data_IF_184477464945
#
_entry.id   IF_184477464945
#
_cell.length_a   1.000
_cell.length_b   1.000
_cell.length_c   1.000
_cell.angle_alpha   90.00
_cell.angle_beta   90.00
_cell.angle_gamma   90.00
#
_symmetry.space_group_name_H-M   'P 1'
#
loop_
_entity.id
_entity.type
_entity.pdbx_description
1 polymer ?
#
# COMPACT_ATOMS: atom_id res chain seq x y z
N UNK A 1 4.31 -5.16 18.27
CA UNK A 1 4.21 -3.57 18.72
C UNK A 1 5.00 -3.16 19.96
N UNK A 2 4.04 -3.62 21.12
CA UNK A 2 4.63 -3.02 22.59
C UNK A 2 5.97 -3.87 22.97
N UNK A 3 6.21 -4.88 22.64
CA UNK A 3 6.94 -6.15 22.88
C UNK A 3 8.23 -5.30 21.90
N UNK A 4 8.14 -5.53 20.64
CA UNK A 4 9.55 -5.35 19.50
C UNK A 4 9.63 -3.56 19.37
N UNK A 5 8.43 -3.06 19.66
CA UNK A 5 8.63 -1.07 19.31
C UNK A 5 8.77 -0.27 20.19
N UNK A 6 8.64 -0.86 21.64
CA UNK A 6 8.11 -0.21 23.02
C UNK A 6 7.08 0.86 23.02
N UNK A 7 6.13 -0.02 22.07
CA UNK A 7 5.04 0.57 21.93
C UNK A 7 4.62 1.74 20.83
N UNK A 8 5.64 2.00 20.53
CA UNK A 8 5.54 2.84 19.16
C UNK A 8 5.19 2.65 17.89
N UNK A 9 4.00 2.73 17.02
CA UNK A 9 3.76 2.29 15.79
C UNK A 9 5.17 2.47 15.09
N UNK A 10 5.33 1.36 14.01
CA UNK A 10 6.70 2.21 13.30
C UNK A 10 5.77 2.89 12.15
N UNK A 11 6.71 3.68 11.50
CA UNK A 11 6.28 4.98 10.01
C UNK A 11 6.69 4.28 8.57
N UNK A 12 7.94 3.69 8.84
CA UNK A 12 8.63 3.00 7.67
C UNK A 12 7.63 1.93 6.86
N UNK A 13 7.52 1.79 5.50
CA UNK A 13 7.22 1.44 4.63
C UNK A 13 7.76 -0.94 5.16
N UNK A 14 8.79 -0.46 4.81
CA UNK A 14 9.91 -1.90 4.67
C UNK A 14 9.32 -2.46 5.96
N UNK A 15 9.50 -1.31 7.14
CA UNK A 15 9.46 -2.33 8.62
C UNK A 15 7.36 -2.72 8.61
N UNK A 16 6.44 -2.21 8.06
CA UNK A 16 5.55 -2.01 7.94
C UNK A 16 4.83 -3.81 7.24
N UNK A 17 5.62 -3.73 6.39
CA UNK A 17 4.88 -5.25 5.57
C UNK A 17 5.91 -6.00 5.94
N UNK A 18 7.47 -6.13 6.57
CA UNK A 18 8.32 -7.34 6.84
C UNK A 18 8.18 -7.80 8.23
N UNK A 19 7.64 -6.56 9.28
CA UNK A 19 7.71 -7.16 10.82
C UNK A 19 6.16 -7.24 11.36
N UNK A 20 5.03 -6.67 10.72
CA UNK A 20 3.77 -6.73 11.09
C UNK A 20 3.24 -7.99 10.23
N UNK A 21 2.60 -9.03 11.10
CA UNK A 21 2.00 -9.74 10.31
C UNK A 21 0.64 -9.33 9.95
N UNK A 22 -0.05 -9.62 9.07
CA UNK A 22 -1.34 -9.45 8.30
C UNK A 22 -1.26 -7.93 7.85
N UNK A 23 0.10 -7.10 7.93
CA UNK A 23 -0.01 -5.82 7.15
C UNK A 23 0.74 -5.92 6.01
N UNK A 24 -0.07 -6.09 4.80
CA UNK A 24 0.34 -6.51 3.53
C UNK A 24 0.81 -4.52 2.83
N UNK A 25 1.50 -4.74 1.81
CA UNK A 25 1.23 -3.66 0.82
C UNK A 25 0.28 -2.28 0.69
N UNK A 26 -0.95 -2.59 0.62
CA UNK A 26 -1.97 -1.94 0.81
C UNK A 26 -2.02 -1.20 2.44
N UNK A 27 -2.35 -2.17 3.40
CA UNK A 27 -2.32 -1.63 4.13
C UNK A 27 -0.94 -0.70 5.18
N UNK A 28 0.08 -0.91 4.93
CA UNK A 28 1.38 -0.94 5.02
C UNK A 28 1.12 0.48 4.61
N UNK A 29 0.76 0.92 3.24
CA UNK A 29 0.74 2.63 2.25
C UNK A 29 -0.25 2.95 2.75
N UNK A 30 -1.55 2.89 3.83
CA UNK A 30 -2.39 3.51 3.78
C UNK A 30 -2.13 3.93 5.22
N UNK A 31 -1.31 3.23 6.21
CA UNK A 31 -0.93 3.59 7.31
C UNK A 31 0.01 4.62 7.17
N UNK A 32 1.21 4.10 6.39
CA UNK A 32 2.24 5.46 6.82
C UNK A 32 2.28 6.72 5.61
N UNK A 33 0.92 6.46 4.50
CA UNK A 33 0.49 8.25 4.21
C UNK A 33 -0.15 8.61 5.05
N UNK A 34 -1.29 7.71 5.57
CA UNK A 34 -2.45 8.44 6.18
C UNK A 34 -2.08 9.38 7.67
N UNK A 35 -1.17 8.26 8.30
CA UNK A 35 -1.13 8.62 9.74
C UNK A 35 0.09 9.20 9.94
N UNK A 36 1.17 9.17 9.10
CA UNK A 36 2.34 9.67 9.14
C UNK A 36 2.95 10.71 7.89
N UNK A 37 1.84 10.73 7.13
CA UNK A 37 2.26 11.71 5.82
C UNK A 37 3.41 11.56 4.99
N UNK A 38 3.96 10.36 4.64
CA UNK A 38 4.73 9.16 3.85
C UNK A 38 4.35 9.59 2.57
N UNK A 39 4.92 9.40 1.67
CA UNK A 39 4.26 9.39 0.13
C UNK A 39 4.45 8.55 -0.31
N UNK A 40 3.77 7.08 0.75
CA UNK A 40 4.13 6.01 0.09
C UNK A 40 2.25 5.30 -0.73
N UNK A 41 2.62 5.03 -2.03
CA UNK A 41 1.53 5.13 -3.00
C UNK A 41 0.44 3.52 -1.68
N UNK A 42 -0.81 4.07 -2.36
CA UNK A 42 -2.07 3.00 -2.06
C UNK A 42 -2.81 2.61 -3.04
N UNK A 43 -2.20 1.19 -3.31
CA UNK A 43 -3.42 0.63 -4.76
C UNK A 43 -4.62 -0.31 -4.38
N UNK A 44 -5.37 0.11 -4.24
CA UNK A 44 -6.73 -0.53 -4.01
C UNK A 44 -7.72 -0.74 -5.31
N UNK A 45 -8.57 -1.70 -5.09
CA UNK A 45 -9.67 -1.89 -5.81
C UNK A 45 -10.24 -0.14 -6.62
N UNK A 46 -10.13 0.24 -5.52
CA UNK A 46 -11.20 1.60 -5.63
C UNK A 46 -9.88 2.54 -6.79
N UNK A 47 -8.98 2.74 -6.53
CA UNK A 47 -7.74 3.56 -6.66
C UNK A 47 -7.36 2.96 -8.09
N UNK A 48 -7.47 1.41 -8.60
CA UNK A 48 -6.89 0.74 -9.47
C UNK A 48 -8.56 1.00 -10.59
N UNK A 49 -9.92 1.06 -10.11
CA UNK A 49 -11.06 1.53 -10.89
C UNK A 49 -10.77 3.10 -11.58
N UNK A 50 -9.92 3.75 -10.60
CA UNK A 50 -10.48 5.26 -11.10
C UNK A 50 -9.32 5.37 -12.11
N UNK A 51 -8.31 4.81 -11.69
CA UNK A 51 -6.65 5.08 -12.41
C UNK A 51 -6.69 4.41 -13.80
N UNK A 52 -7.20 3.24 -14.28
CA UNK A 52 -7.92 2.05 -15.21
C UNK A 52 -8.65 3.41 -15.88
N UNK A 53 -9.66 3.41 -15.59
CA UNK A 53 -10.46 4.51 -16.19
C UNK A 53 -9.94 6.13 -16.78
N UNK A 54 -8.89 6.45 -16.19
CA UNK A 54 -8.35 8.08 -16.31
C UNK A 54 -7.49 7.49 -17.41
N UNK A 55 -6.95 6.59 -17.45
CA UNK A 55 -5.53 6.08 -18.13
C UNK A 55 -6.16 5.61 -19.60
N UNK A 56 -6.93 5.12 -19.51
CA UNK A 56 -7.82 3.92 -20.65
C UNK A 56 -7.63 3.09 -20.78
N UNK A 57 -7.09 2.03 -19.50
CA UNK A 57 -6.58 0.68 -19.37
C UNK A 57 -7.83 -0.34 -19.64
N UNK A 58 -7.76 -1.17 -20.53
CA UNK A 58 -8.20 -2.10 -21.01
C UNK A 58 -8.53 -3.41 -20.66
N UNK A 59 -6.57 -3.41 -19.94
CA UNK A 59 -6.11 -4.87 -19.68
C UNK A 59 -6.87 -5.60 -18.59
N UNK A 60 -6.47 -7.12 -18.55
CA UNK A 60 -6.09 -7.52 -17.17
C UNK A 60 -5.55 -7.10 -16.30
N UNK A 61 -6.80 -6.79 -14.89
CA UNK A 61 -5.83 -6.07 -13.72
C UNK A 61 -5.31 -6.58 -13.01
N UNK A 62 -5.64 -8.38 -12.85
CA UNK A 62 -5.09 -8.82 -12.25
C UNK A 62 -3.98 -9.75 -12.64
N UNK A 63 -3.16 -8.56 -13.63
CA UNK A 63 -2.12 -9.29 -14.34
C UNK A 63 -0.77 -8.39 -13.94
N UNK A 64 -0.04 -8.72 -13.21
CA UNK A 64 1.44 -7.84 -12.35
C UNK A 64 1.38 -6.99 -13.56
N UNK A 65 1.97 -7.08 -15.11
CA UNK A 65 2.75 -6.08 -15.29
C UNK A 65 1.48 -4.51 -15.67
N UNK A 66 0.00 -4.96 -15.57
CA UNK A 66 -1.05 -3.95 -15.55
C UNK A 66 -1.13 -3.18 -14.04
N UNK A 67 -0.90 -3.85 -12.93
CA UNK A 67 -0.91 -3.58 -11.58
C UNK A 67 0.11 -2.86 -11.73
N UNK A 68 1.59 -3.12 -12.18
CA UNK A 68 2.96 -2.79 -12.09
C UNK A 68 3.19 -1.00 -12.83
N UNK A 69 2.13 -0.63 -13.94
CA UNK A 69 2.12 0.49 -14.51
C UNK A 69 0.79 1.50 -13.83
N UNK A 70 0.38 1.07 -13.23
CA UNK A 70 -0.36 2.02 -12.19
C UNK A 70 0.42 2.38 -11.24
#
# INVERSE_FOLDING_TARGET
IISEFDGEFPKDLDILINRLPGVGRYTAGAVSSIAFSQPNPILDGNVIRVLSRMRCIGSDLKKKSTSDFL
#
